data_IF_185926387691
#
_entry.id   IF_185926387691
#
_cell.length_a   1.000
_cell.length_b   1.000
_cell.length_c   1.000
_cell.angle_alpha   90.00
_cell.angle_beta   90.00
_cell.angle_gamma   90.00
#
_symmetry.space_group_name_H-M   'P 1'
#
loop_
_entity.id
_entity.type
_entity.pdbx_description
1 polymer ?
#
# COMPACT_ATOMS: atom_id res chain seq x y z
N UNK A 1 -13.16 -2.35 -8.58
CA UNK A 1 -12.47 -3.94 -8.62
C UNK A 1 -11.58 -3.46 -8.07
N UNK A 2 -11.01 -4.83 -7.55
CA UNK A 2 -9.55 -5.39 -6.96
C UNK A 2 -8.92 -6.09 -7.57
N UNK A 3 -7.06 -5.78 -7.71
CA UNK A 3 -6.47 -7.18 -8.23
C UNK A 3 -5.29 -7.12 -7.76
N UNK A 4 -5.21 -8.14 -6.97
CA UNK A 4 -4.16 -8.46 -6.12
C UNK A 4 -2.57 -8.92 -6.93
N UNK A 5 -1.68 -7.83 -6.50
CA UNK A 5 -0.27 -7.73 -7.53
C UNK A 5 0.10 -8.55 -6.55
N UNK A 6 0.91 -10.15 -6.13
CA UNK A 6 1.47 -10.55 -4.80
C UNK A 6 3.25 -10.04 -5.41
N UNK A 7 3.73 -9.81 -4.21
CA UNK A 7 5.42 -9.65 -3.38
C UNK A 7 6.17 -9.02 -4.36
N UNK A 8 6.15 -9.27 -5.80
CA UNK A 8 7.09 -8.78 -7.09
C UNK A 8 7.79 -7.74 -6.62
N UNK A 9 8.06 -6.71 -5.90
CA UNK A 9 8.83 -5.32 -6.03
C UNK A 9 8.74 -5.17 -4.76
N UNK A 10 8.38 -5.59 -3.46
CA UNK A 10 9.09 -5.01 -2.51
C UNK A 10 10.40 -5.22 -2.32
N UNK A 11 11.34 -4.32 -2.34
CA UNK A 11 12.94 -4.18 -2.73
C UNK A 11 13.11 -4.52 -0.91
N UNK A 12 12.41 -4.59 0.29
CA UNK A 12 12.39 -5.31 1.46
C UNK A 12 11.74 -6.05 2.09
N UNK A 13 12.25 -6.97 2.72
CA UNK A 13 11.37 -7.71 3.79
C UNK A 13 10.71 -7.32 4.92
N UNK A 14 10.31 -6.23 5.41
CA UNK A 14 9.36 -5.93 6.60
C UNK A 14 8.86 -7.27 7.41
N UNK A 15 9.50 -6.87 8.79
CA UNK A 15 9.43 -8.02 9.78
C UNK A 15 7.86 -8.19 9.87
N UNK A 16 6.96 -7.80 9.72
CA UNK A 16 5.80 -8.28 10.10
C UNK A 16 4.95 -8.42 8.97
N UNK A 17 5.63 -8.74 7.48
CA UNK A 17 4.72 -9.07 6.24
C UNK A 17 5.31 -10.46 5.93
N UNK A 18 4.13 -11.41 6.04
CA UNK A 18 4.52 -12.90 5.50
C UNK A 18 3.00 -13.00 3.93
N UNK A 19 3.43 -12.13 3.24
CA UNK A 19 2.55 -12.13 2.02
C UNK A 19 2.54 -13.15 1.55
N UNK A 20 3.48 -14.17 1.42
CA UNK A 20 3.63 -15.81 1.05
C UNK A 20 2.38 -16.57 2.13
N UNK A 21 1.95 -16.66 3.00
CA UNK A 21 1.70 -17.31 3.73
C UNK A 21 0.31 -16.63 3.45
N UNK A 22 -0.52 -15.50 3.60
CA UNK A 22 -1.28 -14.48 3.16
C UNK A 22 -1.94 -15.06 2.31
N UNK A 23 -1.36 -15.18 0.87
CA UNK A 23 -1.58 -15.09 -0.29
C UNK A 23 -1.80 -17.12 -0.76
N UNK A 24 -0.90 -17.71 -0.15
CA UNK A 24 -1.66 -19.10 -0.74
C UNK A 24 -0.46 -19.07 -2.27
N UNK A 25 -0.32 -18.28 -2.94
CA UNK A 25 -0.25 -18.00 -4.47
C UNK A 25 1.42 -17.50 -4.82
N UNK A 26 2.12 -18.20 -5.23
CA UNK A 26 2.97 -17.48 -6.17
C UNK A 26 2.58 -17.03 -7.42
N UNK A 27 1.18 -17.14 -8.32
CA UNK A 27 0.75 -16.39 -9.23
C UNK A 27 0.57 -14.75 -9.77
N UNK A 28 1.44 -14.13 -10.78
CA UNK A 28 1.56 -12.89 -11.03
C UNK A 28 0.39 -12.29 -12.00
N UNK A 29 -1.09 -11.78 -11.73
CA UNK A 29 -1.69 -11.59 -12.57
C UNK A 29 -0.44 -11.08 -14.09
N UNK A 30 -1.35 -11.50 -15.14
CA UNK A 30 -1.08 -11.05 -16.67
C UNK A 30 -2.35 -9.63 -16.91
N UNK A 31 -1.53 -9.06 -18.51
CA UNK A 31 -2.88 -8.14 -19.05
C UNK A 31 -3.89 -8.62 -19.40
N UNK A 32 -4.19 -9.75 -19.60
CA UNK A 32 -5.17 -10.71 -19.54
C UNK A 32 -6.28 -11.39 -18.52
N UNK A 33 -5.69 -11.07 -17.71
CA UNK A 33 -6.11 -10.86 -16.00
C UNK A 33 -7.15 -10.23 -15.68
N UNK A 34 -6.19 -8.60 -15.52
CA UNK A 34 -6.85 -7.87 -15.94
C UNK A 34 -7.83 -7.47 -16.81
N UNK A 35 -7.60 -7.88 -18.39
CA UNK A 35 -8.79 -7.91 -19.11
C UNK A 35 -10.08 -8.03 -18.43
N UNK A 36 -10.00 -9.47 -17.88
CA UNK A 36 -11.16 -10.71 -18.13
C UNK A 36 -12.03 -9.46 -16.35
N UNK A 37 -10.91 -9.67 -15.16
CA UNK A 37 -11.52 -8.78 -14.52
C UNK A 37 -12.44 -7.83 -14.37
N UNK A 38 -11.38 -6.80 -15.59
CA UNK A 38 -12.33 -5.51 -15.63
C UNK A 38 -13.53 -5.97 -16.52
N UNK A 39 -13.71 -6.96 -17.49
CA UNK A 39 -14.91 -7.23 -18.35
C UNK A 39 -16.12 -7.39 -16.97
N UNK A 40 -15.68 -8.53 -16.47
CA UNK A 40 -16.40 -8.81 -14.99
C UNK A 40 -17.19 -8.00 -14.31
N UNK A 41 -16.30 -6.99 -13.92
CA UNK A 41 -16.77 -5.86 -13.23
C UNK A 41 -17.46 -4.80 -14.13
N UNK A 42 -17.51 -4.48 -15.60
CA UNK A 42 -18.00 -4.19 -16.19
C UNK A 42 -19.95 -4.57 -16.24
N UNK A 43 -19.66 -5.78 -16.43
CA UNK A 43 -21.02 -6.29 -16.94
C UNK A 43 -21.94 -6.52 -15.59
N UNK A 44 -21.08 -6.99 -13.86
CA UNK A 44 -21.96 -6.49 -13.11
C UNK A 44 -22.04 -5.29 -11.86
N UNK A 45 -21.35 -4.13 -12.70
CA UNK A 45 -21.28 -3.31 -12.00
C UNK A 45 -22.86 -2.54 -13.01
N UNK A 46 -22.69 -2.44 -14.41
CA UNK A 46 -23.16 -1.86 -15.27
C UNK A 46 -23.20 -0.33 -15.26
N UNK A 47 -24.30 0.63 -14.90
CA UNK A 47 -24.06 1.91 -15.27
C UNK A 47 -23.08 2.42 -14.51
N UNK A 48 -23.00 1.72 -13.00
CA UNK A 48 -22.62 1.85 -11.54
C UNK A 48 -20.82 2.21 -11.96
N UNK A 49 -20.26 1.36 -12.96
CA UNK A 49 -18.81 1.22 -13.49
C UNK A 49 -18.32 2.92 -13.11
N UNK A 50 -19.08 3.70 -13.52
CA UNK A 50 -18.46 4.80 -13.26
C UNK A 50 -17.84 5.56 -11.96
N UNK A 51 -18.82 4.90 -10.85
CA UNK A 51 -18.63 5.24 -9.71
C UNK A 51 -17.50 4.70 -9.01
N UNK A 52 -17.10 3.57 -10.05
CA UNK A 52 -15.63 2.28 -8.92
C UNK A 52 -14.67 2.59 -9.59
N UNK A 53 -13.68 2.42 -9.07
CA UNK A 53 -12.29 2.35 -9.43
C UNK A 53 -11.73 0.86 -9.94
N UNK A 54 -11.00 1.00 -10.65
CA UNK A 54 -10.08 -0.01 -10.63
C UNK A 54 -8.60 0.04 -9.60
N UNK A 55 -8.55 -1.53 -8.63
CA UNK A 55 -7.68 -1.18 -7.88
C UNK A 55 -6.41 -2.22 -7.91
N UNK A 56 -5.34 -1.60 -7.78
CA UNK A 56 -4.29 -2.48 -7.81
C UNK A 56 -3.77 -2.71 -6.26
N UNK A 57 -3.37 -3.55 -5.57
CA UNK A 57 -3.57 -4.26 -4.30
C UNK A 57 -2.15 -4.76 -3.93
N UNK A 58 -1.30 -5.04 -3.09
CA UNK A 58 -0.48 -6.24 -2.72
C UNK A 58 0.17 -5.67 -2.23
N UNK A 59 1.82 -6.12 -2.72
CA UNK A 59 3.00 -5.44 -3.25
C UNK A 59 2.62 -4.06 -3.06
N UNK A 60 4.16 -3.48 -3.63
CA UNK A 60 4.16 -1.95 -3.84
C UNK A 60 4.31 -1.94 -4.99
N UNK A 61 3.17 -1.25 -5.71
CA UNK A 61 2.92 -1.09 -7.18
C UNK A 61 3.78 -0.56 -8.18
N UNK A 62 4.37 0.43 -7.68
CA UNK A 62 5.93 1.38 -8.13
C UNK A 62 7.08 0.69 -8.13
N UNK A 63 7.66 -0.51 -7.24
CA UNK A 63 8.71 -0.90 -7.20
C UNK A 63 8.54 -2.37 -8.20
N UNK A 64 7.29 -2.92 -8.36
CA UNK A 64 7.36 -4.09 -9.53
C UNK A 64 8.37 -3.66 -10.96
N UNK A 65 8.45 -4.80 -11.53
CA UNK A 65 9.36 -4.15 -12.88
C UNK A 65 8.53 -3.67 -13.37
N UNK A 66 8.95 -2.01 -14.48
CA UNK A 66 8.61 -1.17 -15.37
C UNK A 66 7.58 -1.89 -16.07
N UNK A 67 8.59 -2.80 -16.91
CA UNK A 67 7.58 -3.36 -17.82
C UNK A 67 6.34 -4.21 -17.37
N UNK A 68 6.56 -4.45 -16.73
CA UNK A 68 5.31 -5.47 -16.30
C UNK A 68 4.47 -4.42 -15.13
N UNK A 69 4.78 -3.45 -14.85
CA UNK A 69 3.81 -2.23 -14.77
C UNK A 69 2.86 -1.53 -15.83
N UNK A 70 3.80 -1.10 -17.11
CA UNK A 70 3.37 -0.79 -17.78
C UNK A 70 2.08 -1.79 -18.48
N UNK A 71 2.67 -3.20 -18.63
CA UNK A 71 1.94 -4.20 -19.17
C UNK A 71 0.46 -4.13 -18.32
N UNK A 72 0.14 -3.93 -16.64
CA UNK A 72 -0.90 -4.00 -16.48
C UNK A 72 -1.66 -2.62 -16.46
N UNK A 73 -1.08 -2.06 -16.14
CA UNK A 73 -1.76 -0.41 -16.57
C UNK A 73 -2.24 -0.67 -18.10
N UNK A 74 -1.83 -0.74 -19.34
CA UNK A 74 -2.13 -0.52 -20.33
C UNK A 74 -3.24 -1.84 -20.70
N UNK A 75 -3.23 -2.57 -19.86
CA UNK A 75 -4.41 -3.41 -20.35
C UNK A 75 -5.71 -2.66 -19.46
N UNK A 76 -5.51 -2.16 -19.13
CA UNK A 76 -6.52 -1.16 -17.84
C UNK A 76 -7.46 0.36 -19.23
N UNK A 77 -6.68 0.43 -20.36
CA UNK A 77 -6.71 1.52 -21.23
C UNK A 77 -7.82 1.58 -21.64
N UNK A 78 -8.11 0.11 -22.48
CA UNK A 78 -9.55 0.04 -23.55
C UNK A 78 -11.45 0.48 -22.64
N UNK A 79 -10.52 0.50 -21.08
CA UNK A 79 -12.22 0.52 -19.94
C UNK A 79 -11.88 1.96 -19.50
N UNK A 80 -10.99 2.45 -19.05
CA UNK A 80 -10.68 3.49 -18.15
C UNK A 80 -12.03 4.46 -18.47
N UNK A 81 -12.14 4.92 -19.33
CA UNK A 81 -13.31 5.84 -19.34
C UNK A 81 -14.61 5.66 -18.86
N UNK A 82 -14.74 4.06 -18.64
CA UNK A 82 -15.68 3.61 -18.02
C UNK A 82 -16.04 3.81 -16.71
N UNK A 83 -14.28 4.19 -16.28
CA UNK A 83 -14.37 4.04 -14.73
C UNK A 83 -14.20 4.92 -14.07
N UNK A 84 -14.37 5.86 -12.33
CA UNK A 84 -13.58 6.67 -11.95
C UNK A 84 -11.90 6.91 -12.26
N UNK A 85 -11.31 5.93 -12.01
CA UNK A 85 -9.87 6.00 -12.39
C UNK A 85 -9.43 4.82 -11.50
N UNK A 86 -7.85 4.99 -11.63
CA UNK A 86 -6.96 3.90 -10.99
C UNK A 86 -6.74 4.06 -9.50
N UNK A 87 -6.75 3.36 -8.84
CA UNK A 87 -6.42 3.13 -7.55
C UNK A 87 -4.98 2.09 -7.08
N UNK A 88 -4.08 2.89 -6.63
CA UNK A 88 -3.23 1.58 -6.04
C UNK A 88 -2.38 1.88 -4.78
N UNK A 89 -1.83 0.76 -4.27
CA UNK A 89 -1.19 0.87 -2.98
C UNK A 89 0.64 0.76 -3.04
N UNK A 90 1.46 1.21 -2.86
CA UNK A 90 2.78 1.22 -2.85
C UNK A 90 3.18 2.28 -1.67
N UNK A 91 4.80 2.02 -2.01
CA UNK A 91 5.76 2.59 -0.51
C UNK A 91 6.25 4.07 -0.92
N UNK A 92 6.40 4.46 0.32
CA UNK A 92 6.53 6.08 0.18
C UNK A 92 7.99 6.66 -0.44
N UNK A 93 8.77 5.41 -0.38
CA UNK A 93 10.13 5.85 -1.23
C UNK A 93 10.74 5.22 -2.68
N UNK A 94 9.34 4.79 -2.99
CA UNK A 94 9.12 4.36 -4.30
C UNK A 94 8.09 5.03 -5.57
N UNK A 95 7.72 6.87 -4.90
CA UNK A 95 7.15 7.57 -5.10
C UNK A 95 8.57 9.08 -5.47
N UNK A 96 8.36 9.27 -6.75
CA UNK A 96 8.82 10.58 -7.27
C UNK A 96 8.18 11.13 -8.61
N UNK A 97 8.42 12.11 -8.76
CA UNK A 97 7.58 13.09 -9.92
C UNK A 97 7.86 12.44 -11.40
N UNK A 98 8.78 11.67 -12.06
CA UNK A 98 8.32 10.56 -12.89
C UNK A 98 7.62 9.83 -12.67
N UNK A 99 7.40 8.90 -12.09
CA UNK A 99 6.54 8.26 -11.67
C UNK A 99 5.06 8.40 -11.51
N UNK A 100 4.69 9.22 -10.97
CA UNK A 100 3.73 10.28 -10.61
C UNK A 100 2.93 10.96 -11.57
N UNK A 101 3.46 11.16 -12.80
CA UNK A 101 3.12 11.87 -13.97
C UNK A 101 3.14 10.83 -15.11
N UNK A 102 3.87 10.03 -15.00
CA UNK A 102 3.41 8.37 -15.47
C UNK A 102 2.14 7.85 -14.91
N UNK A 103 1.66 8.03 -13.56
CA UNK A 103 0.56 7.15 -12.97
C UNK A 103 -0.63 8.03 -13.26
N UNK A 104 -0.36 9.86 -13.29
CA UNK A 104 -1.31 10.66 -13.92
C UNK A 104 -2.06 10.53 -15.13
N UNK A 105 -1.49 9.95 -16.49
CA UNK A 105 -1.12 9.84 -17.51
C UNK A 105 -1.94 8.31 -17.50
N UNK A 106 -2.38 7.36 -16.81
CA UNK A 106 -2.86 6.04 -17.07
C UNK A 106 -3.98 6.44 -16.29
N UNK A 107 -4.44 7.62 -15.68
CA UNK A 107 -5.81 8.23 -14.90
C UNK A 107 -6.19 7.40 -13.30
N UNK A 108 -4.57 7.24 -12.91
CA UNK A 108 -4.71 6.96 -11.64
C UNK A 108 -5.28 8.51 -10.76
N UNK A 109 -6.30 8.17 -10.08
CA UNK A 109 -7.01 9.18 -9.53
C UNK A 109 -6.49 8.68 -7.61
N UNK A 110 -6.06 7.88 -7.09
CA UNK A 110 -5.67 7.74 -5.76
C UNK A 110 -4.77 7.33 -5.82
N UNK A 111 -3.57 7.21 -4.35
CA UNK A 111 -2.40 6.67 -4.41
C UNK A 111 -2.88 5.88 -2.82
N UNK A 112 -2.71 5.12 -2.75
CA UNK A 112 -2.64 4.66 -0.57
C UNK A 112 -0.75 4.28 -0.73
N UNK A 113 -0.29 5.32 0.65
CA UNK A 113 1.16 5.12 0.56
C UNK A 113 0.96 4.30 1.87
N UNK A 114 1.38 3.61 2.06
CA UNK A 114 1.91 2.29 3.17
C UNK A 114 3.61 2.76 4.20
N UNK A 115 2.99 4.40 4.47
CA UNK A 115 4.28 4.98 6.01
C UNK A 115 4.38 3.92 6.53
N UNK A 116 3.32 3.22 7.38
CA UNK A 116 2.67 2.76 8.65
C UNK A 116 3.32 3.21 9.85
N UNK A 117 4.76 3.99 10.27
CA UNK A 117 4.33 4.70 11.40
C UNK A 117 5.73 6.19 10.88
N UNK A 118 5.53 7.09 11.39
CA UNK A 118 6.14 8.26 11.65
C UNK A 118 7.22 8.54 12.55
N UNK A 119 7.43 7.28 13.56
CA UNK A 119 9.00 7.61 13.80
C UNK A 119 10.17 6.20 13.12
N UNK A 120 11.45 6.95 12.76
CA UNK A 120 11.92 6.37 12.30
C UNK A 120 13.24 5.19 13.11
N UNK A 121 13.01 5.35 14.16
CA UNK A 121 13.23 4.01 14.72
C UNK A 121 12.57 2.94 14.55
N UNK A 122 10.75 2.66 15.03
CA UNK A 122 9.97 1.62 14.69
C UNK A 122 10.37 1.48 12.82
N UNK A 123 10.37 2.37 12.03
CA UNK A 123 10.33 2.05 10.61
C UNK A 123 11.86 1.10 10.75
N UNK A 124 12.92 1.44 11.23
CA UNK A 124 14.20 1.00 11.21
C UNK A 124 14.06 -0.65 11.80
N UNK A 125 13.46 -0.80 12.71
CA UNK A 125 12.92 -1.95 13.90
C UNK A 125 12.73 -2.73 13.06
N UNK A 126 11.22 -2.11 11.82
CA UNK A 126 10.80 -3.18 11.28
C UNK A 126 11.14 -3.25 9.89
N UNK A 127 12.21 -3.13 9.62
CA UNK A 127 13.11 -2.94 8.31
C UNK A 127 12.09 -2.42 7.22
N UNK A 128 11.53 -1.63 7.88
CA UNK A 128 10.84 -0.45 6.38
C UNK A 128 11.65 0.02 4.68
N UNK A 129 12.95 -0.13 5.09
CA UNK A 129 13.24 0.75 4.31
C UNK A 129 13.49 2.12 3.81
N UNK A 130 12.73 2.75 4.76
CA UNK A 130 12.07 4.44 3.99
C UNK A 130 12.20 5.11 5.43
N UNK A 131 12.18 6.60 5.59
CA UNK A 131 11.51 7.65 6.76
C UNK A 131 10.61 7.98 6.67
N UNK A 132 10.54 8.70 7.52
CA UNK A 132 9.36 9.72 7.73
C UNK A 132 9.28 10.64 6.70
N UNK A 133 10.70 11.06 6.35
CA UNK A 133 10.87 12.18 4.90
C UNK A 133 10.41 12.29 3.72
N UNK A 134 10.92 10.26 3.52
CA UNK A 134 10.31 9.28 2.57
C UNK A 134 9.04 10.23 2.49
N UNK A 135 8.11 9.64 3.37
CA UNK A 135 6.14 9.78 3.62
C UNK A 135 5.68 11.06 3.10
N UNK A 136 6.71 12.24 4.07
CA UNK A 136 6.41 13.47 3.92
C UNK A 136 6.67 14.32 2.11
N UNK A 137 7.75 13.94 1.79
CA UNK A 137 8.15 13.97 0.28
C UNK A 137 7.35 13.44 -0.83
N UNK A 138 7.18 12.20 -0.26
CA UNK A 138 5.60 11.65 -1.20
C UNK A 138 4.24 12.19 -1.17
N UNK A 139 3.80 12.07 -0.05
CA UNK A 139 2.83 13.29 0.08
C UNK A 139 2.93 14.21 -0.44
N UNK A 140 3.57 15.28 -0.60
CA UNK A 140 3.83 16.77 -1.34
C UNK A 140 3.78 16.15 -3.10
N UNK A 141 4.23 15.00 -3.50
CA UNK A 141 4.36 15.21 -4.85
C UNK A 141 3.01 14.67 -5.21
N UNK A 142 2.76 13.55 -4.44
CA UNK A 142 1.36 13.38 -4.74
C UNK A 142 0.09 14.23 -5.08
N UNK A 143 0.29 15.16 -4.18
CA UNK A 143 -0.75 16.00 -3.93
C UNK A 143 -0.39 17.50 -5.14
N UNK A 144 0.65 17.55 -5.77
CA UNK A 144 0.73 18.61 -6.96
C UNK A 144 0.78 18.04 -7.60
N UNK A 145 0.11 16.71 -8.26
CA UNK A 145 -0.23 16.12 -9.46
C UNK A 145 -1.67 16.18 -9.45
N UNK A 146 -2.33 16.57 -7.85
CA UNK A 146 -3.77 16.53 -7.88
C UNK A 146 -4.55 14.76 -7.90
N UNK A 147 -3.53 14.37 -7.36
CA UNK A 147 -3.65 12.87 -7.16
C UNK A 147 -4.76 12.43 -5.44
N UNK A 148 -5.68 12.38 -4.79
CA UNK A 148 -6.22 11.78 -3.90
C UNK A 148 -4.87 10.90 -3.07
N UNK A 149 -4.78 11.37 -1.77
CA UNK A 149 -3.25 10.65 -1.02
C UNK A 149 -4.45 9.99 -0.24
N UNK A 150 -4.00 8.49 0.22
CA UNK A 150 -3.94 7.70 1.20
C UNK A 150 -2.70 7.38 2.02
N UNK A 151 -3.16 7.54 3.24
CA UNK A 151 -2.10 7.12 3.93
C UNK A 151 -2.82 5.96 5.21
N UNK A 152 -1.50 4.56 4.93
CA UNK A 152 -1.91 3.40 5.56
C UNK A 152 -1.24 3.66 6.80
N UNK A 153 -1.64 3.66 8.52
CA UNK A 153 -0.82 3.11 9.65
C UNK A 153 -0.81 2.29 10.17
N UNK A 154 0.00 1.40 10.75
CA UNK A 154 0.06 0.25 11.67
C UNK A 154 -0.48 0.54 13.09
N UNK A 155 -0.57 -0.16 13.65
CA UNK A 155 -0.25 0.45 15.57
C UNK A 155 0.24 -0.98 16.03
N UNK A 156 0.94 -0.78 17.02
CA UNK A 156 1.52 -2.06 17.70
C UNK A 156 2.93 -2.65 17.24
N UNK A 157 3.07 -2.20 16.13
CA UNK A 157 5.13 -2.28 15.51
C UNK A 157 5.96 -2.53 16.54
N UNK A 158 6.72 -3.38 16.15
CA UNK A 158 8.07 -3.43 16.80
C UNK A 158 8.61 -1.76 17.33
N UNK A 159 8.65 -1.87 18.58
CA UNK A 159 9.40 -0.86 19.06
C UNK A 159 8.59 0.39 18.99
N UNK A 160 7.41 0.32 19.08
CA UNK A 160 6.30 1.14 18.93
C UNK A 160 5.79 0.86 20.63
N UNK A 161 5.25 2.61 20.90
CA UNK A 161 3.72 2.44 22.18
C UNK A 161 3.10 3.20 21.97
N UNK A 162 1.96 3.60 22.64
CA UNK A 162 1.29 4.77 22.21
C UNK A 162 1.67 5.83 22.14
N UNK A 163 2.38 6.34 22.17
CA UNK A 163 2.89 7.59 22.10
C UNK A 163 3.53 7.86 20.86
N UNK A 164 4.04 6.75 20.59
CA UNK A 164 4.81 6.83 19.20
C UNK A 164 3.76 6.76 17.75
N UNK A 165 2.43 5.73 18.03
CA UNK A 165 1.48 5.70 17.75
C UNK A 165 0.63 6.66 17.52
N UNK A 166 0.03 7.75 18.81
CA UNK A 166 -0.06 9.17 18.66
C UNK A 166 0.56 10.31 17.66
N UNK A 167 1.78 9.93 17.90
CA UNK A 167 3.02 10.74 17.03
C UNK A 167 2.35 10.37 15.66
N UNK A 168 2.64 9.21 15.21
CA UNK A 168 1.99 9.09 13.92
C UNK A 168 1.33 9.65 13.55
N UNK A 169 -0.33 9.52 14.06
CA UNK A 169 -1.59 9.98 13.80
C UNK A 169 -1.39 11.29 13.71
N UNK A 170 -0.79 12.30 14.58
CA UNK A 170 -0.65 13.82 14.86
C UNK A 170 0.07 14.28 13.22
N UNK A 171 1.24 13.77 12.77
CA UNK A 171 2.18 14.06 11.89
C UNK A 171 0.72 13.25 10.44
N UNK A 172 0.06 12.92 10.50
CA UNK A 172 -0.95 12.23 9.27
C UNK A 172 -1.51 13.27 9.26
N UNK A 173 -2.29 13.82 10.14
CA UNK A 173 -3.26 14.98 10.46
C UNK A 173 -2.45 16.32 9.77
N UNK A 174 -1.41 16.57 9.95
CA UNK A 174 -0.55 17.75 9.38
C UNK A 174 -0.06 17.40 7.84
N UNK A 175 -0.52 16.16 7.47
CA UNK A 175 0.15 15.66 6.28
C UNK A 175 -1.73 15.93 5.30
N UNK A 176 -2.46 16.07 6.22
CA UNK A 176 -3.61 16.16 5.52
C UNK A 176 -4.15 14.86 4.16
N UNK A 177 -4.19 13.84 4.51
CA UNK A 177 -4.15 13.56 3.26
C UNK A 177 -6.18 13.14 3.36
N UNK A 178 -6.53 12.11 1.78
CA UNK A 178 -8.23 12.35 1.90
C UNK A 178 -8.82 11.36 2.47
N UNK A 179 -7.52 10.07 2.84
CA UNK A 179 -8.28 9.07 3.45
C UNK A 179 -6.93 8.22 4.02
N UNK A 180 -7.40 7.88 5.78
CA UNK A 180 -6.63 7.19 6.08
C UNK A 180 -7.10 5.58 6.67
N UNK A 181 -5.72 4.50 6.69
CA UNK A 181 -6.64 3.40 7.14
C UNK A 181 -5.30 2.83 8.40
N UNK A 182 -5.83 2.56 9.28
CA UNK A 182 -4.97 2.11 10.55
C UNK A 182 -5.58 0.54 10.97
N UNK A 183 -4.19 -0.07 10.62
CA UNK A 183 -4.02 -1.68 11.01
C UNK A 183 -3.31 -1.94 12.29
N UNK A 184 -3.88 -2.77 12.82
CA UNK A 184 -3.71 -3.39 14.22
C UNK A 184 -2.38 -4.43 13.67
N UNK A 185 -1.02 -4.52 14.47
CA UNK A 185 -0.39 -5.47 13.74
C UNK A 185 -0.84 -6.93 14.60
N UNK A 186 -0.71 -7.29 13.31
CA UNK A 186 -0.91 -9.06 13.95
C UNK A 186 -0.02 -10.19 14.12
N UNK A 187 0.35 -11.02 14.64
CA UNK A 187 1.45 -11.55 14.38
C UNK A 187 1.28 -12.66 14.23
N UNK A 188 2.20 -12.74 13.04
CA UNK A 188 1.72 -14.16 12.24
C UNK A 188 2.87 -15.00 12.06
N UNK A 189 2.47 -16.46 12.28
CA UNK A 189 3.79 -17.75 12.21
C UNK A 189 4.53 -17.15 10.89
N UNK A 190 5.89 -17.72 11.32
CA UNK A 190 6.99 -17.33 10.38
C UNK A 190 7.25 -15.79 10.30
N UNK A 191 6.83 -14.95 11.16
CA UNK A 191 7.29 -13.40 10.98
C UNK A 191 7.70 -13.35 12.50
N UNK A 192 9.12 -12.63 12.45
CA UNK A 192 9.48 -11.85 13.02
C UNK A 192 9.33 -10.90 14.11
N UNK A 193 8.52 -10.72 14.84
CA UNK A 193 7.38 -10.35 15.39
C UNK A 193 7.07 -12.00 16.59
N UNK A 194 6.82 -12.95 16.03
CA UNK A 194 6.83 -13.91 17.06
C UNK A 194 7.86 -14.81 17.96
N UNK A 195 8.81 -13.80 17.88
CA UNK A 195 10.09 -14.13 18.58
C UNK A 195 9.71 -13.29 19.72
N UNK A 196 9.37 -12.10 19.55
CA UNK A 196 9.74 -10.83 20.33
C UNK A 196 7.94 -10.74 21.71
N UNK A 197 7.38 -11.64 21.10
CA UNK A 197 5.45 -11.81 22.02
C UNK A 197 5.69 -12.92 22.95
N UNK A 198 6.67 -13.90 22.28
CA UNK A 198 6.89 -15.16 23.46
C UNK A 198 7.46 -14.15 24.91
N UNK A 199 8.60 -12.91 24.94
CA UNK A 199 9.31 -12.27 25.50
C UNK A 199 8.49 -12.00 26.56
N UNK A 200 7.15 -11.06 26.03
CA UNK A 200 6.13 -10.33 26.48
C UNK A 200 5.09 -10.96 27.43
N UNK A 201 4.78 -11.74 26.46
CA UNK A 201 3.60 -12.86 27.28
C UNK A 201 3.89 -13.26 29.01
N UNK A 202 4.88 -13.28 29.12
CA UNK A 202 5.77 -13.54 30.83
C UNK A 202 5.49 -11.98 31.69
N UNK A 203 5.29 -11.21 30.80
CA UNK A 203 5.44 -10.05 31.80
C UNK A 203 4.29 -9.19 32.18
N UNK A 204 3.14 -10.31 32.32
CA UNK A 204 1.59 -9.79 32.27
C UNK A 204 1.36 -10.86 33.07
N UNK A 205 2.11 -10.61 34.14
CA UNK A 205 0.89 -11.22 35.51
C UNK A 205 0.21 -10.07 35.90
N UNK A 206 -0.58 -9.91 35.71
CA UNK A 206 -1.60 -8.97 36.62
C UNK A 206 -1.31 -9.23 37.93
N UNK A 207 -0.49 -7.80 38.93
CA UNK A 207 -0.91 -7.88 40.01
C UNK A 207 -1.97 -6.99 40.46
#
# INVERSE_FOLDING_TARGET
>A
MALFIPHNGCPHKCTFCNQRNIVGQAYQPNADDVTNAVKIAVDSLKENTKEAEIAFFGGSFTAIDREYMLELLDATKPFINRFKGIRLSTRPDCIDDEIVSLLKSYKVTSIELGAQSMDDEVLKLNERGHTADDVRNACRIIKNYGISLGLQMMTGLYGSDFYKDIYTADEFIKLRPDTVRIYPTVIMQDTEPVSYTHLRAHETTLH
#
